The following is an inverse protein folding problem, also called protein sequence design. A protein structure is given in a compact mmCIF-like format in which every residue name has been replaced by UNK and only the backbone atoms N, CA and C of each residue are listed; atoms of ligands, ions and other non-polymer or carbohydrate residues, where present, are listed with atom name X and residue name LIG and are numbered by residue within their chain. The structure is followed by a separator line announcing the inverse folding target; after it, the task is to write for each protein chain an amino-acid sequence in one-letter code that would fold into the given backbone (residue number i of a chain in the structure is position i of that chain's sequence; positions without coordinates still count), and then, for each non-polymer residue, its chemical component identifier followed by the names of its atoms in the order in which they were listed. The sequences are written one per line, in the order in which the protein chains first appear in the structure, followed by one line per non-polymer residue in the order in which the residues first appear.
data_IF_074207714407
#
_entry.id   IF_074207714407
#
_cell.length_a   1.000
_cell.length_b   1.000
_cell.length_c   1.000
_cell.angle_alpha   90.00
_cell.angle_beta   90.00
_cell.angle_gamma   90.00
#
_symmetry.space_group_name_H-M   'P 1'
#
loop_
_entity.id
_entity.type
_entity.pdbx_description
1 polymer ?
#
# COMPACT_ATOMS: atom_id res chain seq x y z
N UNK A 1 8.74 9.14 -12.85
CA UNK A 1 8.55 8.55 -12.98
C UNK A 1 7.05 8.59 -11.79
N UNK A 2 5.94 8.19 -12.45
CA UNK A 2 4.57 8.38 -10.83
C UNK A 2 4.48 6.80 -10.45
N UNK A 3 4.03 6.99 -9.29
CA UNK A 3 3.98 6.27 -8.09
C UNK A 3 3.65 4.84 -8.60
N UNK A 4 2.72 4.51 -9.45
CA UNK A 4 2.11 3.03 -9.69
C UNK A 4 3.23 2.32 -10.67
N UNK A 5 4.50 3.00 -11.38
CA UNK A 5 5.49 2.51 -12.28
C UNK A 5 6.95 2.19 -10.52
N UNK A 6 6.62 3.06 -9.63
CA UNK A 6 7.83 2.77 -8.63
C UNK A 6 7.71 1.27 -7.63
N UNK A 7 6.06 1.53 -7.17
CA UNK A 7 5.64 0.30 -6.95
C UNK A 7 5.93 -0.59 -7.61
N UNK A 8 5.15 -0.88 -8.98
CA UNK A 8 6.15 -1.74 -9.62
C UNK A 8 7.33 -1.90 -10.21
N UNK A 9 8.41 -1.40 -10.69
CA UNK A 9 9.74 -1.41 -10.47
C UNK A 9 10.25 -1.95 -9.10
N UNK A 10 9.88 -1.60 -7.85
CA UNK A 10 10.15 -2.43 -6.83
C UNK A 10 9.62 -3.13 -6.58
N UNK A 11 8.03 -4.00 -6.45
CA UNK A 11 7.99 -5.26 -6.85
C UNK A 11 8.59 -6.26 -7.54
N UNK A 12 8.63 -5.53 -8.90
CA UNK A 12 9.84 -6.47 -9.82
C UNK A 12 11.08 -6.79 -9.82
N UNK A 13 11.65 -5.62 -8.54
CA UNK A 13 13.40 -5.74 -8.03
C UNK A 13 12.93 -6.96 -7.15
N UNK A 14 12.07 -7.43 -5.95
CA UNK A 14 11.66 -8.16 -4.96
C UNK A 14 11.34 -9.45 -5.63
N UNK A 15 10.83 -9.28 -6.92
CA UNK A 15 10.19 -10.92 -7.85
C UNK A 15 11.28 -12.01 -8.12
N UNK A 16 12.65 -11.41 -8.52
CA UNK A 16 13.71 -11.86 -9.24
C UNK A 16 13.46 -12.33 -10.66
N UNK A 17 12.35 -11.95 -11.19
CA UNK A 17 12.12 -11.93 -12.72
C UNK A 17 13.43 -11.15 -13.72
N UNK A 18 13.31 -11.53 -14.83
CA UNK A 18 14.55 -11.20 -15.01
C UNK A 18 13.60 -10.18 -16.76
N UNK A 19 13.97 -8.97 -17.15
CA UNK A 19 13.59 -8.57 -18.79
C UNK A 19 13.34 -9.80 -19.93
N UNK A 20 14.33 -10.28 -19.23
CA UNK A 20 14.33 -11.42 -20.70
C UNK A 20 13.11 -12.56 -20.32
N UNK A 21 12.75 -12.62 -19.27
CA UNK A 21 11.55 -13.67 -19.00
C UNK A 21 10.62 -12.86 -19.41
N UNK A 22 10.01 -11.49 -18.44
CA UNK A 22 9.00 -11.34 -18.84
C UNK A 22 8.99 -10.41 -20.28
N UNK A 23 9.66 -10.01 -21.01
CA UNK A 23 9.49 -9.91 -22.36
C UNK A 23 8.99 -10.96 -22.95
N UNK A 24 9.55 -12.26 -22.87
CA UNK A 24 8.72 -13.59 -23.82
C UNK A 24 7.33 -13.84 -23.66
N UNK A 25 6.34 -12.93 -22.45
CA UNK A 25 5.03 -13.03 -22.24
C UNK A 25 4.59 -12.17 -22.68
N UNK A 26 4.93 -11.34 -22.48
CA UNK A 26 4.23 -9.49 -22.37
C UNK A 26 4.16 -9.22 -23.91
N UNK A 27 4.75 -9.52 -24.69
CA UNK A 27 5.48 -9.70 -26.35
C UNK A 27 5.98 -8.23 -25.99
N UNK A 28 6.59 -7.43 -24.92
CA UNK A 28 7.48 -6.19 -24.99
C UNK A 28 9.06 -6.51 -25.40
N UNK A 29 9.53 -5.45 -25.83
CA UNK A 29 10.96 -6.22 -26.62
C UNK A 29 11.91 -6.03 -25.13
N UNK A 30 12.46 -6.69 -24.54
CA UNK A 30 13.61 -6.70 -23.47
C UNK A 30 14.44 -5.64 -23.45
N UNK A 31 14.71 -4.68 -24.57
CA UNK A 31 15.03 -3.38 -24.04
C UNK A 31 14.15 -2.47 -23.61
N UNK A 32 13.08 -2.33 -24.10
CA UNK A 32 11.86 -1.41 -23.72
C UNK A 32 11.93 -1.94 -21.68
N UNK A 33 11.29 -3.10 -21.57
CA UNK A 33 11.34 -3.23 -19.97
C UNK A 33 12.60 -2.87 -19.20
N UNK A 34 13.92 -3.03 -19.89
CA UNK A 34 15.01 -2.75 -18.87
C UNK A 34 15.05 -1.18 -19.07
N UNK A 35 14.90 -0.65 -19.99
CA UNK A 35 14.67 0.85 -19.96
C UNK A 35 13.75 1.62 -18.92
N UNK A 36 12.40 0.88 -18.83
CA UNK A 36 11.51 1.39 -18.13
C UNK A 36 12.24 0.81 -16.50
N UNK A 37 12.14 -0.51 -16.00
CA UNK A 37 12.91 -1.12 -14.38
C UNK A 37 14.07 0.07 -13.93
N UNK A 38 14.65 0.86 -15.40
CA UNK A 38 15.87 1.21 -14.76
C UNK A 38 15.73 3.29 -14.88
N UNK A 39 14.71 3.36 -15.10
CA UNK A 39 13.96 4.53 -15.23
C UNK A 39 14.29 5.54 -15.94
N UNK A 40 14.80 5.09 -17.22
CA UNK A 40 15.28 5.52 -18.66
C UNK A 40 14.00 5.88 -19.48
N UNK A 41 13.02 5.18 -19.04
CA UNK A 41 11.66 5.58 -20.20
C UNK A 41 10.50 5.65 -19.42
N UNK A 42 9.79 6.27 -19.45
CA UNK A 42 8.52 6.25 -18.79
C UNK A 42 7.64 5.18 -20.23
N UNK A 43 6.40 4.39 -19.42
CA UNK A 43 5.76 3.72 -20.19
C UNK A 43 4.15 4.22 -20.23
N UNK A 44 3.32 4.25 -21.09
CA UNK A 44 2.26 4.96 -21.61
C UNK A 44 1.38 4.23 -20.75
N UNK A 45 -0.14 4.23 -19.99
CA UNK A 45 -1.03 3.68 -19.03
C UNK A 45 -1.46 2.37 -19.56
N UNK A 46 -1.64 1.92 -20.83
CA UNK A 46 -2.49 1.46 -21.29
C UNK A 46 -1.47 0.13 -21.41
N UNK A 47 -0.35 0.28 -22.36
CA UNK A 47 0.57 -0.59 -22.02
C UNK A 47 1.35 -1.01 -20.35
N UNK A 48 1.34 -0.07 -19.71
CA UNK A 48 1.55 -0.34 -18.29
C UNK A 48 0.86 -1.21 -17.54
N UNK A 49 -0.61 -1.54 -17.50
CA UNK A 49 -1.67 -2.07 -17.47
C UNK A 49 -1.67 -3.55 -18.15
N UNK A 50 -1.46 -4.00 -19.32
CA UNK A 50 -1.44 -4.88 -20.29
C UNK A 50 -0.49 -5.53 -19.72
N UNK A 51 0.98 -4.98 -19.52
CA UNK A 51 2.24 -5.43 -18.73
C UNK A 51 1.81 -5.77 -17.84
N UNK A 52 0.86 -5.13 -16.88
CA UNK A 52 1.01 -5.77 -15.17
C UNK A 52 -0.01 -7.21 -15.40
N UNK A 53 -0.68 -7.15 -16.67
CA UNK A 53 -1.97 -8.25 -16.75
C UNK A 53 -1.18 -9.38 -16.97
N UNK A 54 -0.08 -9.37 -17.27
CA UNK A 54 0.59 -10.59 -17.79
C UNK A 54 1.64 -11.08 -16.89
N UNK A 55 1.60 -10.82 -15.92
CA UNK A 55 2.28 -11.55 -14.48
C UNK A 55 0.98 -12.35 -13.79
N UNK A 56 1.89 -13.37 -13.15
CA UNK A 56 1.07 -13.65 -12.16
C UNK A 56 0.42 -13.07 -11.26
N UNK A 57 -0.88 -14.26 -10.78
CA UNK A 57 -1.90 -13.24 -9.71
C UNK A 57 -1.50 -12.67 -8.89
N UNK A 58 -1.05 -13.44 -7.88
CA UNK A 58 0.32 -13.18 -6.52
C UNK A 58 0.86 -12.06 -6.89
N UNK A 59 1.56 -11.89 -7.81
CA UNK A 59 2.00 -10.56 -8.58
C UNK A 59 0.95 -9.16 -8.32
N UNK A 60 0.16 -9.32 -9.13
CA UNK A 60 -0.64 -8.61 -9.51
C UNK A 60 -1.26 -7.99 -8.09
N UNK A 61 -1.51 -8.94 -7.28
CA UNK A 61 -2.50 -8.68 -5.71
C UNK A 61 -0.81 -7.85 -4.86
N UNK A 62 -0.11 -8.32 -5.05
CA UNK A 62 0.60 -7.37 -4.28
C UNK A 62 1.01 -5.83 -4.68
N UNK A 63 0.49 -6.21 -6.16
CA UNK A 63 0.86 -4.58 -6.76
C UNK A 63 -0.46 -3.82 -6.47
N UNK A 64 -1.61 -3.78 -6.61
CA UNK A 64 -2.98 -4.05 -5.76
C UNK A 64 -2.94 -3.18 -4.37
N UNK A 65 -2.35 -4.34 -3.87
CA UNK A 65 -2.17 -3.87 -2.08
C UNK A 65 -1.53 -2.64 -2.08
N UNK A 66 0.04 -2.67 -2.89
CA UNK A 66 0.73 -1.28 -2.76
C UNK A 66 0.23 -0.23 -2.98
N UNK A 67 -0.51 -0.01 -4.24
CA UNK A 67 -1.31 0.50 -4.73
C UNK A 67 -2.19 1.11 -4.54
N UNK A 68 -3.15 0.46 -3.37
CA UNK A 68 -4.40 1.09 -2.97
C UNK A 68 -3.40 1.20 -1.24
N UNK A 69 -2.15 0.66 -1.35
CA UNK A 69 -2.02 1.76 0.29
C UNK A 69 -1.20 2.96 -0.18
N UNK A 70 -2.05 3.84 -1.16
CA UNK A 70 -1.84 5.30 -0.69
C UNK A 70 -2.35 5.37 0.84
N UNK A 71 -1.46 5.63 1.21
CA UNK A 71 -1.03 5.80 2.89
C UNK A 71 -2.49 6.75 3.39
N UNK A 72 -3.27 5.01 3.81
CA UNK A 72 -4.37 4.96 4.68
C UNK A 72 -4.89 6.50 4.95
N UNK A 73 -5.71 7.28 4.33
CA UNK A 73 -6.24 7.82 5.20
C UNK A 73 -7.81 7.79 5.67
N UNK A 74 -6.65 7.09 7.08
CA UNK A 74 -8.06 6.68 7.83
C UNK A 74 -9.03 7.17 8.17
N UNK A 75 -9.31 8.49 7.46
CA UNK A 75 -10.67 8.95 7.00
C UNK A 75 -11.37 8.39 6.35
N UNK A 76 -10.79 7.99 5.29
CA UNK A 76 -11.26 7.36 4.34
C UNK A 76 -12.05 6.01 4.36
N UNK A 77 -10.97 4.92 5.25
CA UNK A 77 -11.33 3.81 5.48
C UNK A 77 -12.33 4.21 6.84
N UNK A 78 -12.73 4.99 7.77
CA UNK A 78 -13.90 5.18 8.80
C UNK A 78 -14.90 5.38 7.77
N UNK A 79 -15.27 6.03 6.85
CA UNK A 79 -16.37 6.73 6.01
C UNK A 79 -16.34 5.97 5.01
N UNK A 80 -15.90 5.06 4.78
CA UNK A 80 -16.52 3.91 4.21
C UNK A 80 -16.44 2.01 5.04
N UNK A 81 -16.30 2.21 6.23
CA UNK A 81 -16.64 1.32 7.39
C UNK A 81 -18.23 1.10 7.01
N UNK A 82 -18.17 -0.36 7.08
CA UNK A 82 -19.78 -1.20 7.71
C UNK A 82 -20.11 -0.37 9.11
N UNK A 83 -21.17 -0.20 9.23
CA UNK A 83 -21.86 0.33 10.93
C UNK A 83 -21.21 -0.53 12.01
N UNK A 84 -21.01 -1.89 11.97
CA UNK A 84 -20.49 -3.13 12.81
C UNK A 84 -19.17 -2.75 13.25
N UNK A 85 -18.44 -2.30 11.77
CA UNK A 85 -16.47 -2.23 11.67
C UNK A 85 -16.58 -0.49 12.33
N UNK A 86 -17.41 0.15 12.19
CA UNK A 86 -17.38 1.58 12.75
C UNK A 86 -17.93 1.52 14.11
N UNK A 87 -18.89 0.52 14.88
CA UNK A 87 -18.86 0.39 16.10
C UNK A 87 -17.60 -0.25 17.29
N UNK A 88 -17.17 -0.98 16.07
CA UNK A 88 -16.09 -1.83 16.65
C UNK A 88 -14.45 -0.43 17.03
N UNK A 89 -14.82 0.35 15.97
CA UNK A 89 -13.62 1.19 16.11
C UNK A 89 -14.23 2.07 17.27
N UNK A 90 -15.16 2.74 17.38
CA UNK A 90 -15.38 3.37 18.67
C UNK A 90 -15.17 2.91 19.96
N UNK A 91 -15.39 1.88 20.33
CA UNK A 91 -15.49 1.04 21.51
C UNK A 91 -14.15 1.29 21.51
N UNK A 92 -12.92 0.78 20.79
CA UNK A 92 -11.90 0.54 20.51
C UNK A 92 -10.99 2.25 21.17
N UNK A 93 -11.37 3.12 20.65
CA UNK A 93 -10.95 4.29 20.96
C UNK A 93 -11.65 4.77 22.21
N UNK A 94 -12.84 4.39 22.64
CA UNK A 94 -13.24 4.66 24.33
C UNK A 94 -12.44 3.53 24.92
N UNK A 95 -11.89 2.13 24.77
CA UNK A 95 -10.94 1.82 25.92
C UNK A 95 -9.58 2.36 25.85
N UNK A 96 -9.15 2.74 24.87
CA UNK A 96 -7.90 3.55 24.78
C UNK A 96 -8.15 4.57 25.79
N UNK A 97 -8.97 5.85 25.24
CA UNK A 97 -9.30 6.93 25.81
C UNK A 97 -9.01 6.11 27.75
N UNK A 98 -10.06 5.24 27.89
CA UNK A 98 -10.48 5.26 29.35
C UNK A 98 -9.04 4.52 30.05
N UNK A 99 -8.47 3.92 29.29
CA UNK A 99 -6.80 3.54 30.18
C UNK A 99 -6.00 4.80 30.22
N UNK A 100 -6.11 5.64 29.55
CA UNK A 100 -4.71 6.72 28.90
C UNK A 100 -5.20 7.91 30.16
N UNK A 101 -6.18 8.45 29.70
CA UNK A 101 -6.99 9.51 30.92
C UNK A 101 -6.52 9.35 32.46
N UNK A 102 -6.98 8.00 32.83
CA UNK A 102 -6.58 7.50 34.39
C UNK A 102 -5.56 7.78 34.89
N UNK A 103 -4.75 7.47 33.81
CA UNK A 103 -3.07 7.66 34.22
C UNK A 103 -2.75 9.75 34.50
N UNK A 104 -3.24 10.21 34.49
CA UNK A 104 -3.03 11.41 34.41
C UNK A 104 -3.55 12.29 35.64
N UNK A 105 -4.69 11.59 36.70
CA UNK A 105 -5.22 12.06 37.85
C UNK A 105 -4.45 11.68 39.00
N UNK A 106 -3.64 10.41 39.26
CA UNK A 106 -2.85 10.45 40.07
C UNK A 106 -2.28 10.95 41.28
N UNK A 107 -1.54 12.32 40.42
CA UNK A 107 -0.66 13.30 41.09
C UNK A 107 -1.25 14.55 41.75
N UNK A 108 -2.37 14.09 41.92
CA UNK A 108 -3.08 15.72 42.53
C UNK A 108 -4.01 15.05 44.10
N UNK A 109 -3.52 14.49 44.73
CA UNK A 109 -4.07 14.07 46.13
C UNK A 109 -3.57 14.68 46.66
N UNK A 110 -2.67 15.66 47.31
CA UNK A 110 -2.16 16.17 48.53
C UNK A 110 -3.24 15.86 49.72
N UNK A 111 -2.21 14.50 50.06
CA UNK A 111 -2.87 14.38 51.86
C UNK A 111 -2.10 15.83 52.93
N UNK A 112 -3.09 16.32 53.10
CA UNK A 112 -3.03 17.64 54.13
C UNK A 112 -2.78 16.75 55.46
N UNK A 113 -1.28 16.77 56.17
CA UNK A 113 -1.23 16.60 57.76
C UNK A 113 -0.43 17.22 58.39
#
# INVERSE_FOLDING_TARGET
MSRHQEIFVELFKASGYTAKQVGGWSGLHESTLSRFINGKSDMKAGDFFDLLACFPEEFQEQFWIRFRHVKGDWRNLIMTASPKDFEEICRLMGDWWAIHSNSTDLGKTKVAL
#
